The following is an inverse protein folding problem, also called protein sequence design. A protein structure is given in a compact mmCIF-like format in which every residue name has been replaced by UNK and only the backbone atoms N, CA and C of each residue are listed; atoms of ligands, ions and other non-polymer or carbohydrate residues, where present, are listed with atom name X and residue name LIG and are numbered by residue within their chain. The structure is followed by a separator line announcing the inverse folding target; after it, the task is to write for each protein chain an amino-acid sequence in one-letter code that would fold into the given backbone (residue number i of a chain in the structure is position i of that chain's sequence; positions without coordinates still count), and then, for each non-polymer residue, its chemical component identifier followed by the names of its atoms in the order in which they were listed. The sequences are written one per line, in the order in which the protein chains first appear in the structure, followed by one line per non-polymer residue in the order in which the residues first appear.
data_IF_499512901901
#
_entry.id   IF_499512901901
#
_cell.length_a   1.000
_cell.length_b   1.000
_cell.length_c   1.000
_cell.angle_alpha   90.00
_cell.angle_beta   90.00
_cell.angle_gamma   90.00
#
_symmetry.space_group_name_H-M   'P 1'
#
loop_
_entity.id
_entity.type
_entity.pdbx_description
1 polymer ?
#
# COMPACT_ATOMS: atom_id res chain seq x y z
N UNK A 1 20.70 -19.45 -3.61
CA UNK A 1 20.07 -19.64 -2.27
C UNK A 1 18.71 -19.18 -2.57
N UNK A 2 17.93 -20.51 -2.08
CA UNK A 2 16.52 -19.97 -2.02
C UNK A 2 15.72 -19.12 -0.91
N UNK A 3 15.03 -17.87 -1.70
CA UNK A 3 15.22 -16.55 -0.84
C UNK A 3 13.98 -17.23 0.26
N UNK A 4 13.79 -16.77 1.32
CA UNK A 4 12.84 -16.87 2.40
C UNK A 4 11.65 -16.96 2.00
N UNK A 5 10.84 -17.70 1.99
CA UNK A 5 9.42 -18.29 1.33
C UNK A 5 8.52 -17.20 1.65
N UNK A 6 8.52 -16.20 2.81
CA UNK A 6 8.05 -14.78 2.81
C UNK A 6 8.18 -13.95 1.28
N UNK A 7 9.66 -14.01 0.80
CA UNK A 7 9.33 -13.04 -0.27
C UNK A 7 9.42 -13.89 -1.48
N UNK A 8 9.15 -15.41 -1.23
CA UNK A 8 8.64 -15.68 -2.59
C UNK A 8 7.08 -15.82 -3.12
N UNK A 9 6.70 -15.73 -1.96
CA UNK A 9 5.24 -15.07 -2.47
C UNK A 9 4.94 -14.36 -2.35
N UNK A 10 5.88 -12.98 -2.34
CA UNK A 10 5.36 -11.71 -3.18
C UNK A 10 5.78 -11.66 -4.71
N UNK A 11 6.34 -12.88 -5.46
CA UNK A 11 6.52 -12.44 -6.16
C UNK A 11 5.36 -12.53 -7.22
N UNK A 12 5.78 -11.74 -8.86
CA UNK A 12 4.21 -11.49 -9.91
C UNK A 12 4.18 -12.80 -10.69
N UNK A 13 5.64 -13.59 -10.10
CA UNK A 13 4.94 -15.38 -10.96
C UNK A 13 3.93 -15.74 -9.98
N UNK A 14 4.28 -16.34 -8.45
CA UNK A 14 3.85 -16.80 -7.77
C UNK A 14 2.44 -16.32 -7.41
N UNK A 15 2.05 -15.08 -7.52
CA UNK A 15 0.61 -14.07 -7.33
C UNK A 15 0.12 -14.66 -8.55
N UNK A 16 0.92 -14.45 -9.91
CA UNK A 16 0.07 -14.92 -11.03
C UNK A 16 -0.39 -16.44 -11.10
N UNK A 17 0.52 -17.68 -11.20
CA UNK A 17 0.30 -18.73 -11.49
C UNK A 17 0.00 -19.66 -10.02
N UNK A 18 0.37 -18.89 -8.85
CA UNK A 18 -0.14 -20.03 -7.57
C UNK A 18 -1.48 -19.40 -7.08
N UNK A 19 -1.02 -18.06 -6.36
CA UNK A 19 -1.93 -17.41 -4.88
C UNK A 19 -3.32 -17.23 -5.94
N UNK A 20 -3.52 -16.41 -6.94
CA UNK A 20 -4.43 -15.61 -7.36
C UNK A 20 -5.51 -16.63 -7.76
N UNK A 21 -5.14 -17.60 -8.75
CA UNK A 21 -5.99 -18.71 -9.31
C UNK A 21 -6.69 -19.66 -8.50
N UNK A 22 -6.47 -20.00 -7.13
CA UNK A 22 -6.68 -20.52 -5.98
C UNK A 22 -7.02 -19.74 -4.90
N UNK A 23 -7.28 -18.94 -5.02
CA UNK A 23 -8.22 -17.78 -4.29
C UNK A 23 -9.03 -17.10 -5.16
N UNK A 24 -9.79 -17.73 -5.78
CA UNK A 24 -11.02 -16.82 -6.63
C UNK A 24 -11.91 -16.12 -5.44
N UNK A 25 -12.63 -14.96 -5.99
CA UNK A 25 -13.08 -14.15 -5.39
C UNK A 25 -15.15 -15.08 -5.15
N UNK A 26 -15.25 -14.69 -3.94
CA UNK A 26 -16.37 -14.96 -3.46
C UNK A 26 -17.99 -14.30 -3.89
N UNK A 27 -18.66 -14.53 -3.87
CA UNK A 27 -19.95 -13.99 -4.92
C UNK A 27 -20.41 -12.69 -3.88
N UNK A 28 -20.75 -13.52 -2.61
CA UNK A 28 -21.54 -12.81 -1.61
C UNK A 28 -20.53 -11.84 -0.59
N UNK A 29 -19.39 -11.75 -1.11
CA UNK A 29 -18.07 -11.07 -0.54
C UNK A 29 -18.05 -9.86 -0.98
N UNK A 30 -17.83 -8.59 -0.66
CA UNK A 30 -17.69 -7.45 -1.06
C UNK A 30 -16.29 -6.90 -1.00
N UNK A 31 -15.44 -7.06 -2.13
CA UNK A 31 -13.50 -7.02 -1.98
C UNK A 31 -13.56 -4.82 -2.43
N UNK A 32 -13.14 -4.55 -1.60
CA UNK A 32 -13.11 -2.97 -1.48
C UNK A 32 -10.96 -2.73 -1.74
N UNK A 33 -10.89 -1.83 -2.80
CA UNK A 33 -9.05 -1.94 -2.25
C UNK A 33 -9.04 -0.27 -2.50
N UNK A 34 -7.50 0.27 -2.32
CA UNK A 34 -7.10 1.93 -2.45
C UNK A 34 -5.58 1.55 -3.03
N UNK A 35 -5.16 1.79 -4.34
CA UNK A 35 -3.83 2.30 -3.76
C UNK A 35 -3.00 3.41 -3.05
N UNK A 36 -1.99 2.95 -3.38
CA UNK A 36 -0.92 4.45 -3.20
C UNK A 36 -0.05 4.48 -4.35
N UNK A 37 0.21 6.25 -4.29
CA UNK A 37 1.70 6.60 -4.91
C UNK A 37 2.23 7.46 -4.33
N UNK A 38 4.13 7.59 -4.04
CA UNK A 38 4.47 8.24 -3.76
C UNK A 38 5.80 8.75 -4.12
N UNK A 39 6.84 9.84 -4.27
CA UNK A 39 8.00 10.30 -4.80
C UNK A 39 8.82 10.16 -3.64
N UNK A 40 9.73 9.29 -3.44
CA UNK A 40 10.75 8.85 -2.43
C UNK A 40 11.91 10.07 -3.32
N UNK A 41 12.57 10.38 -1.91
CA UNK A 41 14.19 10.79 -1.90
C UNK A 41 14.80 9.71 -2.43
N UNK A 42 16.22 10.34 -2.38
CA UNK A 42 16.86 9.88 -2.97
C UNK A 42 17.54 8.92 -1.52
N UNK A 43 17.84 9.34 -0.48
CA UNK A 43 17.99 8.65 0.68
C UNK A 43 16.84 7.74 1.69
N UNK A 44 15.48 7.82 0.76
CA UNK A 44 14.31 7.06 1.14
C UNK A 44 14.84 5.33 0.83
N UNK A 45 14.69 4.01 2.34
CA UNK A 45 14.58 3.06 1.83
C UNK A 45 13.69 2.47 0.75
N UNK A 46 13.17 3.30 0.06
CA UNK A 46 12.12 2.71 -1.03
C UNK A 46 12.67 3.29 -2.21
N UNK A 47 13.41 3.63 -2.25
CA UNK A 47 14.04 4.59 -3.59
C UNK A 47 14.35 3.78 -4.32
N UNK A 48 15.19 2.50 -4.28
CA UNK A 48 15.73 1.70 -5.15
C UNK A 48 14.15 0.93 -5.76
N UNK A 49 13.70 0.69 -4.89
CA UNK A 49 12.11 -0.24 -5.32
C UNK A 49 11.02 0.16 -6.17
N UNK A 50 11.18 1.56 -5.38
CA UNK A 50 10.65 2.58 -5.86
C UNK A 50 10.93 2.44 -7.82
N UNK A 51 11.91 2.93 -7.88
CA UNK A 51 12.37 2.87 -9.44
C UNK A 51 12.21 1.78 -10.27
N UNK A 52 12.57 0.70 -9.62
CA UNK A 52 12.12 -0.33 -10.27
C UNK A 52 10.87 -0.61 -10.58
N UNK A 53 10.45 -0.40 -9.85
CA UNK A 53 8.25 -0.67 -10.13
C UNK A 53 7.77 0.30 -10.88
N UNK A 54 8.40 1.88 -10.79
CA UNK A 54 7.77 3.11 -11.43
C UNK A 54 8.08 2.50 -13.15
N UNK A 55 9.21 1.37 -13.33
CA UNK A 55 9.89 1.09 -14.96
C UNK A 55 8.71 0.35 -15.38
N UNK A 56 8.49 -0.57 -14.57
CA UNK A 56 8.02 -2.00 -15.20
C UNK A 56 6.19 -1.71 -15.07
N UNK A 57 5.93 -1.21 -14.49
CA UNK A 57 4.35 -0.99 -13.47
C UNK A 57 3.12 0.57 -13.09
N UNK A 58 4.72 1.24 -13.41
CA UNK A 58 4.53 2.55 -13.09
C UNK A 58 4.00 3.40 -11.46
N UNK A 59 2.89 4.38 -11.16
CA UNK A 59 2.50 4.70 -10.26
C UNK A 59 2.58 3.68 -8.68
N UNK A 60 3.35 3.81 -8.00
CA UNK A 60 3.52 2.87 -6.81
C UNK A 60 3.75 3.24 -5.29
N UNK A 61 3.66 3.04 -4.41
CA UNK A 61 4.28 3.39 -2.99
C UNK A 61 5.24 3.32 -2.70
N UNK A 62 5.95 2.85 -2.93
CA UNK A 62 7.62 2.55 -3.23
C UNK A 62 7.67 0.83 -3.08
N UNK A 63 6.91 0.06 -2.61
CA UNK A 63 7.25 -1.26 -3.14
C UNK A 63 5.61 -2.06 -3.87
N UNK A 64 4.69 -1.86 -4.03
CA UNK A 64 3.39 -2.27 -4.86
C UNK A 64 2.91 -1.25 -5.33
N UNK A 65 2.81 -1.22 -6.84
CA UNK A 65 2.33 -0.72 -7.90
C UNK A 65 0.72 -0.72 -8.03
N UNK A 66 0.39 1.02 -8.29
CA UNK A 66 -1.52 1.08 -8.12
C UNK A 66 -2.00 0.27 -8.67
N UNK A 67 -1.41 -0.50 -10.09
CA UNK A 67 -2.07 -1.68 -10.10
C UNK A 67 -2.51 -2.73 -9.72
N UNK A 68 -1.13 -3.15 -9.16
CA UNK A 68 -0.83 -4.59 -8.51
C UNK A 68 -1.84 -4.40 -7.12
N UNK A 69 -2.40 -3.12 -6.85
CA UNK A 69 -3.12 -2.71 -5.36
C UNK A 69 -4.54 -3.35 -5.96
N UNK A 70 -4.50 -2.93 -7.02
CA UNK A 70 -6.46 -3.18 -7.64
C UNK A 70 -6.90 -4.33 -7.32
N UNK A 71 -8.14 -4.71 -6.82
CA UNK A 71 -8.90 -5.56 -6.16
C UNK A 71 -10.08 -5.41 -5.99
N UNK A 72 -10.85 -6.15 -6.04
CA UNK A 72 -12.66 -5.56 -6.29
C UNK A 72 -12.55 -4.12 -7.05
N UNK A 73 -13.80 -3.82 -5.96
CA UNK A 73 -13.92 -2.25 -6.33
C UNK A 73 -13.16 -1.23 -6.20
N UNK A 74 -11.97 -0.93 -7.13
CA UNK A 74 -11.38 0.30 -6.68
C UNK A 74 -11.74 1.62 -6.18
N UNK A 75 -11.34 1.65 -5.04
CA UNK A 75 -11.86 3.42 -4.68
C UNK A 75 -11.48 4.61 -5.24
N UNK A 76 -9.74 4.47 -5.36
CA UNK A 76 -8.99 5.10 -5.88
C UNK A 76 -7.49 5.28 -4.86
N UNK A 77 -6.48 5.93 -5.24
CA UNK A 77 -5.21 6.19 -5.27
C UNK A 77 -5.09 7.55 -4.09
N UNK A 78 -4.44 7.11 -2.95
CA UNK A 78 -3.74 7.62 -1.92
C UNK A 78 -2.45 8.60 -2.98
N UNK A 79 -2.67 9.76 -2.76
CA UNK A 79 -1.50 10.87 -2.95
C UNK A 79 -0.60 10.86 -2.15
N UNK A 80 0.71 11.31 -2.04
CA UNK A 80 1.77 10.99 -1.13
C UNK A 80 2.47 9.91 -0.44
N UNK A 81 1.46 9.21 0.53
CA UNK A 81 2.03 8.25 1.17
C UNK A 81 2.75 7.04 0.95
N UNK A 82 3.66 6.67 1.10
CA UNK A 82 4.61 5.58 0.99
C UNK A 82 4.13 4.22 1.68
N UNK A 83 4.56 2.55 1.53
CA UNK A 83 3.94 1.96 2.02
C UNK A 83 3.74 1.22 3.43
N UNK A 84 4.54 2.10 4.28
CA UNK A 84 4.60 2.76 5.70
C UNK A 84 4.28 3.61 5.97
N UNK A 85 3.39 4.70 5.60
CA UNK A 85 2.43 5.53 5.66
C UNK A 85 1.15 5.18 5.85
N UNK A 86 0.70 4.19 4.78
CA UNK A 86 -0.80 3.88 4.51
C UNK A 86 -0.88 3.41 6.26
N UNK A 87 -0.06 2.46 7.26
CA UNK A 87 -0.16 1.62 8.08
C UNK A 87 -0.14 2.47 9.45
N UNK A 88 0.62 3.80 9.34
CA UNK A 88 0.43 4.70 10.26
C UNK A 88 2.11 4.38 10.64
N UNK A 89 2.96 3.50 10.18
CA UNK A 89 3.83 3.34 10.83
C UNK A 89 5.26 4.78 11.10
N UNK A 90 5.18 5.27 9.88
CA UNK A 90 5.85 6.79 9.93
C UNK A 90 5.32 7.60 10.82
N UNK A 91 4.13 7.89 11.45
CA UNK A 91 3.55 8.27 12.50
C UNK A 91 4.27 8.05 13.88
N UNK A 92 4.06 6.86 14.12
CA UNK A 92 4.61 5.93 15.14
C UNK A 92 6.38 6.63 15.13
N UNK A 93 6.93 6.24 14.06
CA UNK A 93 8.61 6.87 14.11
C UNK A 93 8.62 8.20 14.34
N UNK A 94 7.96 9.25 13.68
CA UNK A 94 7.98 10.55 13.63
C UNK A 94 7.23 11.01 15.20
N UNK A 95 6.39 10.28 16.19
CA UNK A 95 6.20 10.27 17.18
C UNK A 95 7.41 10.72 18.23
N UNK A 96 8.47 9.48 17.75
CA UNK A 96 9.61 9.53 18.71
C UNK A 96 10.75 10.70 18.19
N UNK A 97 10.40 10.74 16.94
CA UNK A 97 11.50 11.93 16.22
C UNK A 97 10.83 13.38 16.51
N UNK A 98 9.30 13.86 16.38
CA UNK A 98 8.85 14.97 17.06
C UNK A 98 9.05 15.30 18.09
N UNK A 99 9.43 14.37 19.33
CA UNK A 99 9.77 14.47 20.61
C UNK A 99 10.74 15.24 20.60
N UNK A 100 11.79 14.98 19.61
CA UNK A 100 13.05 15.74 19.10
C UNK A 100 13.01 16.79 18.49
N UNK A 101 12.04 16.87 17.11
CA UNK A 101 12.67 17.93 16.26
C UNK A 101 11.96 18.65 15.81
N UNK A 102 10.73 17.74 16.01
CA UNK A 102 9.16 19.34 15.72
C UNK A 102 8.46 19.64 13.99
N UNK A 103 8.20 18.41 13.40
CA UNK A 103 7.86 18.21 12.03
C UNK A 103 6.56 17.33 12.05
N UNK A 104 5.72 18.00 10.98
CA UNK A 104 4.34 17.45 10.89
C UNK A 104 4.17 16.94 9.14
N UNK A 105 3.55 16.10 9.06
CA UNK A 105 3.05 14.99 7.64
C UNK A 105 2.00 15.60 7.38
N UNK A 106 1.80 15.37 6.11
CA UNK A 106 0.61 15.83 4.66
C UNK A 106 -0.35 14.67 4.88
N UNK A 107 -0.51 13.29 5.00
CA UNK A 107 -1.08 12.60 4.99
C UNK A 107 -1.49 11.78 6.81
N UNK A 108 -2.60 11.54 6.70
CA UNK A 108 -3.21 11.08 7.78
C UNK A 108 -4.24 9.69 7.72
N UNK A 109 -3.58 8.96 8.08
CA UNK A 109 -3.90 7.53 7.98
C UNK A 109 -5.14 7.15 8.92
N UNK A 110 -5.13 8.00 9.93
CA UNK A 110 -6.10 7.78 11.15
C UNK A 110 -7.48 8.32 10.80
N UNK A 111 -7.67 9.78 9.82
CA UNK A 111 -8.75 10.19 9.09
C UNK A 111 -9.06 9.55 7.95
N UNK A 112 -8.21 8.33 7.28
CA UNK A 112 -8.71 7.44 6.17
C UNK A 112 -9.08 6.32 6.36
N UNK A 113 -8.52 6.04 7.52
CA UNK A 113 -9.55 4.85 7.85
C UNK A 113 -10.42 4.92 8.54
N UNK A 114 -10.68 6.05 9.35
CA UNK A 114 -11.87 6.36 9.66
C UNK A 114 -13.42 6.79 8.80
N UNK A 115 -12.90 7.55 7.89
CA UNK A 115 -13.55 7.44 6.23
C UNK A 115 -13.56 6.16 5.50
N UNK A 116 -12.96 5.41 5.48
CA UNK A 116 -12.96 4.11 4.73
C UNK A 116 -14.41 3.31 6.36
N UNK A 117 -14.65 3.27 7.01
CA UNK A 117 -15.11 3.31 7.80
C UNK A 117 -16.75 3.69 7.89
N UNK A 118 -16.41 4.77 7.73
CA UNK A 118 -17.65 5.62 7.12
C UNK A 118 -18.78 5.12 5.51
N UNK A 119 -17.18 4.96 4.62
CA UNK A 119 -17.93 4.08 3.18
C UNK A 119 -18.67 2.96 3.43
N UNK A 120 -17.90 2.28 4.39
CA UNK A 120 -18.41 0.70 4.85
C UNK A 120 -19.76 0.67 5.07
N UNK A 121 -20.27 1.82 5.94
CA UNK A 121 -21.43 1.99 6.56
C UNK A 121 -22.11 2.74 6.06
N UNK A 122 -22.24 3.32 4.53
CA UNK A 122 -22.54 3.67 3.63
C UNK A 122 -23.02 2.38 2.97
N UNK A 123 -22.18 1.65 2.78
CA UNK A 123 -22.45 0.12 1.60
C UNK A 123 -23.43 -0.35 2.74
N UNK A 124 -23.80 -0.25 3.49
CA UNK A 124 -24.54 -1.09 4.58
C UNK A 124 -24.08 -2.04 4.77
N UNK A 125 -22.42 -2.18 5.26
CA UNK A 125 -21.78 -3.35 6.14
C UNK A 125 -21.20 -2.68 7.30
#
# INVERSE_FOLDING_TARGET
MPYPRAFEQLTTEYMRENFNPQTPDIEDVKYFSYGALTYPGIFSPFHASHRIISRVEGDNDGLVSVKSASHGVYKGTLLGPSHLDIINWTNRLKWIMKGLFGQHNKFNAVAFYLALSDMLAEEGL
#
